data_IF_061634199254
#
_entry.id   IF_061634199254
#
_cell.length_a   1.000
_cell.length_b   1.000
_cell.length_c   1.000
_cell.angle_alpha   90.00
_cell.angle_beta   90.00
_cell.angle_gamma   90.00
#
_symmetry.space_group_name_H-M   'P 1'
#
loop_
_entity.id
_entity.type
_entity.pdbx_description
1 polymer ?
#
# COMPACT_ATOMS: atom_id res chain seq x y z
N UNK A 1 59.78 -35.88 -63.62
CA UNK A 1 59.76 -35.45 -62.36
C UNK A 1 58.84 -34.48 -62.63
N UNK A 2 57.84 -34.81 -61.94
CA UNK A 2 56.64 -33.68 -62.46
C UNK A 2 56.57 -33.36 -60.92
N UNK A 3 56.53 -31.93 -60.32
CA UNK A 3 56.34 -31.89 -59.52
C UNK A 3 55.16 -30.91 -59.52
N UNK A 4 53.90 -31.26 -58.57
CA UNK A 4 52.60 -30.88 -58.05
C UNK A 4 52.21 -29.72 -57.17
N UNK A 5 52.00 -28.73 -57.46
CA UNK A 5 52.08 -27.36 -56.63
C UNK A 5 50.32 -27.77 -55.63
N UNK A 6 50.32 -27.92 -54.47
CA UNK A 6 48.87 -27.55 -53.76
C UNK A 6 48.35 -26.67 -53.54
N UNK A 7 46.83 -26.70 -53.84
CA UNK A 7 46.20 -25.48 -54.08
C UNK A 7 46.17 -24.77 -52.79
N UNK A 8 46.04 -23.68 -52.72
CA UNK A 8 45.66 -23.13 -51.73
C UNK A 8 43.68 -23.01 -51.20
N UNK A 9 43.91 -23.53 -49.65
CA UNK A 9 42.24 -23.17 -49.36
C UNK A 9 42.30 -21.97 -49.10
N UNK A 10 41.09 -21.41 -49.71
CA UNK A 10 40.65 -19.86 -49.36
C UNK A 10 40.04 -19.99 -47.88
N UNK A 11 39.92 -19.26 -46.77
CA UNK A 11 38.75 -19.77 -45.46
C UNK A 11 37.76 -19.17 -46.30
N UNK A 12 36.69 -20.06 -46.09
CA UNK A 12 35.72 -19.99 -45.92
C UNK A 12 34.49 -18.83 -44.61
N UNK A 13 34.22 -17.27 -45.13
CA UNK A 13 33.77 -16.22 -44.81
C UNK A 13 32.47 -17.20 -44.28
N UNK A 14 32.76 -17.50 -42.36
CA UNK A 14 31.33 -17.48 -41.91
C UNK A 14 30.45 -16.45 -41.92
N UNK A 15 29.45 -16.29 -42.58
CA UNK A 15 28.43 -15.17 -42.26
C UNK A 15 27.99 -15.44 -40.64
N UNK A 16 27.85 -14.40 -40.10
CA UNK A 16 27.73 -14.69 -38.49
C UNK A 16 26.14 -14.37 -38.91
N UNK A 17 25.87 -15.20 -38.25
CA UNK A 17 23.93 -15.04 -38.08
C UNK A 17 23.59 -13.72 -37.95
N UNK A 18 22.58 -12.51 -38.60
CA UNK A 18 22.02 -11.60 -38.47
C UNK A 18 21.35 -11.89 -36.86
N UNK A 19 21.45 -11.29 -35.64
CA UNK A 19 20.71 -11.08 -34.96
C UNK A 19 19.31 -10.35 -34.77
N UNK A 20 18.07 -11.37 -34.81
CA UNK A 20 16.86 -10.62 -35.05
C UNK A 20 16.63 -9.48 -34.11
N UNK A 21 15.57 -8.65 -34.05
CA UNK A 21 15.04 -7.32 -33.58
C UNK A 21 14.74 -7.82 -31.98
N UNK A 22 14.60 -8.73 -32.36
CA UNK A 22 14.31 -9.64 -30.52
C UNK A 22 14.90 -9.68 -29.53
N UNK A 23 16.65 -10.44 -30.63
CA UNK A 23 17.81 -10.33 -29.92
C UNK A 23 18.16 -8.80 -29.61
N UNK A 24 18.23 -8.14 -30.37
CA UNK A 24 18.97 -6.64 -30.36
C UNK A 24 18.05 -5.77 -28.96
N UNK A 25 16.50 -6.21 -28.77
CA UNK A 25 16.36 -6.36 -27.38
C UNK A 25 16.70 -6.40 -26.28
N UNK A 26 16.45 -7.77 -26.83
CA UNK A 26 16.93 -8.60 -25.28
C UNK A 26 18.27 -7.91 -24.94
N UNK A 27 19.63 -7.83 -25.83
CA UNK A 27 20.96 -7.68 -25.50
C UNK A 27 21.09 -5.98 -24.78
N UNK A 28 19.97 -5.03 -25.21
CA UNK A 28 19.99 -3.88 -25.33
C UNK A 28 19.01 -3.53 -23.53
N UNK A 29 18.67 -4.18 -23.41
CA UNK A 29 17.69 -4.28 -21.90
C UNK A 29 18.56 -5.17 -21.08
N UNK A 30 19.29 -5.73 -21.49
CA UNK A 30 20.16 -6.96 -20.36
C UNK A 30 21.55 -6.15 -20.24
N UNK A 31 21.84 -5.62 -20.83
CA UNK A 31 23.23 -4.16 -20.85
C UNK A 31 22.67 -3.03 -20.02
N UNK A 32 21.22 -2.85 -20.21
CA UNK A 32 21.07 -1.24 -19.41
C UNK A 32 20.79 -2.48 -18.19
N UNK A 33 20.11 -3.10 -17.67
CA UNK A 33 19.69 -3.61 -16.28
C UNK A 33 21.32 -4.01 -15.72
N UNK A 34 22.48 -4.11 -16.56
CA UNK A 34 24.11 -4.52 -15.80
C UNK A 34 24.46 -3.19 -15.11
N UNK A 35 24.21 -1.92 -15.98
CA UNK A 35 24.40 -0.70 -15.95
C UNK A 35 23.38 -0.20 -14.98
N UNK A 36 22.80 -0.67 -14.66
CA UNK A 36 21.98 -0.37 -13.66
C UNK A 36 22.40 -0.46 -12.49
N UNK A 37 22.89 -1.92 -12.06
CA UNK A 37 23.02 -2.72 -10.88
C UNK A 37 24.31 -1.65 -10.43
N UNK A 38 25.16 -1.00 -10.89
CA UNK A 38 26.10 -0.40 -10.52
C UNK A 38 25.96 1.05 -9.64
N UNK A 39 24.14 1.38 -9.99
CA UNK A 39 23.95 2.65 -9.33
C UNK A 39 23.74 2.47 -7.75
N UNK A 40 23.25 3.86 -7.22
CA UNK A 40 22.96 3.75 -5.58
C UNK A 40 21.38 3.31 -5.88
N UNK A 41 21.44 2.51 -4.73
CA UNK A 41 20.25 2.01 -4.27
C UNK A 41 19.13 3.12 -4.42
N UNK A 42 19.31 4.15 -4.06
CA UNK A 42 17.80 4.87 -4.15
C UNK A 42 17.91 5.52 -5.43
N UNK A 43 18.68 5.32 -6.25
CA UNK A 43 18.51 5.91 -7.58
C UNK A 43 17.60 5.11 -8.50
N UNK A 44 18.23 3.23 -8.24
CA UNK A 44 17.49 2.43 -8.59
C UNK A 44 16.28 2.47 -8.14
N UNK A 45 15.67 2.26 -6.99
CA UNK A 45 13.97 2.43 -6.22
C UNK A 45 13.37 3.59 -6.57
N UNK A 46 14.25 4.99 -7.22
CA UNK A 46 13.10 5.68 -7.16
C UNK A 46 12.85 6.04 -9.04
N UNK A 47 13.79 4.98 -9.79
CA UNK A 47 13.60 4.79 -11.01
C UNK A 47 12.77 3.86 -11.49
N UNK A 48 12.27 3.05 -10.20
CA UNK A 48 11.36 1.40 -10.56
C UNK A 48 9.94 2.42 -10.41
N UNK A 49 10.02 3.39 -9.05
CA UNK A 49 9.01 4.01 -9.02
C UNK A 49 8.27 4.79 -9.90
N UNK A 50 8.85 5.70 -10.21
CA UNK A 50 8.86 6.64 -11.57
C UNK A 50 8.63 6.09 -12.83
N UNK A 51 9.29 5.12 -12.78
CA UNK A 51 8.88 4.14 -14.14
C UNK A 51 7.14 3.75 -14.20
N UNK A 52 7.17 2.77 -12.72
CA UNK A 52 5.53 2.74 -12.81
C UNK A 52 4.83 3.57 -12.82
N UNK A 53 4.95 4.97 -12.22
CA UNK A 53 4.11 5.88 -12.15
C UNK A 53 3.71 6.55 -13.80
N UNK A 54 4.62 6.04 -14.71
CA UNK A 54 4.31 6.91 -15.91
C UNK A 54 3.62 5.80 -16.72
N UNK A 55 3.44 4.60 -16.28
CA UNK A 55 3.22 3.37 -16.98
C UNK A 55 1.48 3.74 -16.05
N UNK A 56 1.52 3.82 -15.65
CA UNK A 56 -0.03 4.12 -14.52
C UNK A 56 -0.33 5.48 -14.92
N UNK A 57 0.36 6.58 -15.48
CA UNK A 57 0.25 8.09 -15.69
C UNK A 57 -0.75 7.41 -17.53
N UNK A 58 0.08 7.17 -18.25
CA UNK A 58 -0.37 6.76 -19.72
C UNK A 58 -1.96 5.62 -19.19
N UNK A 59 -1.94 4.62 -18.33
CA UNK A 59 -3.35 4.23 -18.50
C UNK A 59 -4.77 5.24 -17.76
N UNK A 60 -4.10 6.12 -17.05
CA UNK A 60 -5.31 7.05 -16.65
C UNK A 60 -5.45 8.14 -18.05
N UNK A 61 -4.56 7.66 -18.65
CA UNK A 61 -4.89 9.51 -19.65
C UNK A 61 -5.80 8.72 -20.95
N UNK A 62 -5.16 7.25 -21.20
CA UNK A 62 -6.07 6.85 -22.04
C UNK A 62 -7.87 6.73 -21.61
N UNK A 63 -7.78 6.32 -20.51
CA UNK A 63 -8.87 5.64 -19.71
C UNK A 63 -9.66 7.73 -19.91
N UNK A 64 -9.34 8.64 -19.56
CA UNK A 64 -9.81 9.97 -19.35
C UNK A 64 -9.81 10.39 -20.81
N UNK A 65 -9.61 10.24 -21.81
CA UNK A 65 -9.89 10.14 -23.18
C UNK A 65 -11.99 9.63 -23.37
N UNK A 66 -11.72 8.50 -23.10
CA UNK A 66 -12.91 7.69 -22.76
C UNK A 66 -14.02 7.65 -22.01
N UNK A 67 -13.87 8.94 -20.94
CA UNK A 67 -14.83 9.09 -19.68
C UNK A 67 -15.94 10.11 -20.42
N UNK A 68 -16.98 9.31 -19.92
CA UNK A 68 -18.48 9.95 -20.38
C UNK A 68 -18.75 11.10 -19.58
N UNK A 69 -19.59 11.08 -19.05
CA UNK A 69 -20.73 12.83 -18.64
C UNK A 69 -20.38 11.88 -17.01
N UNK A 70 -19.96 12.79 -16.40
CA UNK A 70 -19.72 12.88 -14.95
C UNK A 70 -20.24 13.80 -14.13
N UNK A 71 -20.17 13.57 -12.54
CA UNK A 71 -20.66 14.41 -11.97
C UNK A 71 -19.69 16.05 -11.74
N UNK A 72 -18.31 15.84 -12.24
CA UNK A 72 -17.19 17.09 -11.95
C UNK A 72 -16.93 17.47 -12.93
N UNK A 73 -16.80 17.17 -13.97
CA UNK A 73 -15.73 17.65 -15.02
C UNK A 73 -16.75 17.25 -16.75
N UNK A 74 -16.38 18.23 -17.69
CA UNK A 74 -17.15 17.91 -19.22
C UNK A 74 -16.29 16.35 -19.64
N UNK A 75 -17.20 15.53 -20.56
CA UNK A 75 -16.50 14.23 -20.85
C UNK A 75 -15.25 14.36 -21.29
N UNK A 76 -14.35 13.42 -21.76
CA UNK A 76 -12.98 13.53 -22.09
C UNK A 76 -12.12 14.70 -21.40
N UNK A 77 -12.18 14.41 -19.95
CA UNK A 77 -11.53 15.40 -19.12
C UNK A 77 -9.40 14.97 -19.28
N UNK A 78 -8.84 16.24 -19.04
CA UNK A 78 -7.64 15.99 -18.95
C UNK A 78 -7.18 15.29 -17.69
N UNK A 79 -5.91 14.89 -17.87
CA UNK A 79 -5.31 13.58 -16.83
C UNK A 79 -5.06 14.22 -15.56
N UNK A 80 -5.30 15.85 -15.44
CA UNK A 80 -5.52 16.44 -14.01
C UNK A 80 -6.68 16.38 -13.24
N UNK A 81 -8.03 16.48 -13.93
CA UNK A 81 -9.14 16.54 -13.78
C UNK A 81 -9.26 14.99 -13.23
N UNK A 82 -8.95 14.23 -14.56
CA UNK A 82 -9.56 12.51 -14.06
C UNK A 82 -8.84 11.80 -13.11
N UNK A 83 -7.74 12.08 -12.75
CA UNK A 83 -7.09 12.14 -11.52
C UNK A 83 -7.92 12.88 -10.11
N UNK A 84 -8.75 13.47 -9.82
CA UNK A 84 -8.63 14.02 -8.73
C UNK A 84 -10.17 13.65 -8.67
N UNK A 85 -11.01 12.84 -9.15
CA UNK A 85 -11.81 12.40 -8.92
C UNK A 85 -12.24 11.88 -7.59
N UNK A 86 -13.67 11.33 -6.99
CA UNK A 86 -13.95 10.43 -5.73
C UNK A 86 -13.10 11.23 -5.00
N UNK A 87 -12.84 10.51 -3.59
CA UNK A 87 -11.77 11.28 -2.29
C UNK A 87 -11.24 11.91 -2.62
N UNK A 88 -10.40 12.20 -3.79
CA UNK A 88 -9.40 13.26 -4.16
C UNK A 88 -10.32 15.12 -3.54
N UNK A 89 -11.52 14.66 -4.34
CA UNK A 89 -12.69 15.61 -4.06
C UNK A 89 -12.68 16.42 -2.38
N UNK A 90 -13.00 14.92 -1.65
CA UNK A 90 -13.28 15.18 -0.20
C UNK A 90 -11.67 15.44 0.97
N UNK A 91 -10.96 15.60 0.05
CA UNK A 91 -9.43 15.42 0.34
C UNK A 91 -9.26 17.36 0.15
N UNK A 92 -9.80 17.52 -1.15
CA UNK A 92 -9.76 18.75 -1.12
C UNK A 92 -10.82 19.82 -0.20
N UNK A 93 -11.81 19.14 -0.03
CA UNK A 93 -12.92 19.64 0.80
C UNK A 93 -12.41 19.88 2.32
N UNK A 94 -11.42 18.83 2.66
CA UNK A 94 -10.68 19.36 3.66
C UNK A 94 -9.56 20.28 3.91
N UNK A 95 -8.77 20.38 3.00
CA UNK A 95 -8.10 21.07 2.67
C UNK A 95 -8.47 23.00 2.84
N UNK A 96 -9.61 22.61 1.71
CA UNK A 96 -9.86 24.09 1.79
C UNK A 96 -10.98 24.83 3.02
N UNK A 97 -12.02 24.08 3.53
CA UNK A 97 -12.30 24.57 4.22
C UNK A 97 -12.81 23.63 5.83
N UNK A 98 -11.67 22.54 5.79
CA UNK A 98 -12.13 22.16 6.96
C UNK A 98 -12.63 21.21 7.14
N UNK A 99 -13.02 21.23 8.58
CA UNK A 99 -14.12 19.95 9.52
C UNK A 99 -15.65 20.24 9.70
N UNK A 100 -16.33 20.09 9.77
CA UNK A 100 -18.16 20.64 9.88
C UNK A 100 -18.17 20.73 11.89
N UNK A 101 -18.25 21.48 12.55
CA UNK A 101 -18.63 21.55 14.02
C UNK A 101 -19.70 21.15 14.33
N UNK A 102 -20.64 20.68 13.10
CA UNK A 102 -22.12 20.33 13.49
C UNK A 102 -22.10 19.49 12.09
N UNK A 103 -22.41 18.09 12.47
CA UNK A 103 -22.54 16.80 11.32
C UNK A 103 -23.75 17.38 10.52
N UNK A 104 -23.80 17.17 9.47
CA UNK A 104 -24.24 17.15 8.46
C UNK A 104 -25.64 16.30 8.56
N UNK A 105 -26.79 16.99 8.61
CA UNK A 105 -28.12 15.27 8.79
C UNK A 105 -28.81 16.04 7.53
N UNK A 106 -29.88 14.92 6.89
CA UNK A 106 -30.73 14.61 6.41
C UNK A 106 -32.60 15.07 6.90
N UNK A 107 -33.29 15.06 6.32
CA UNK A 107 -34.53 15.55 6.66
C UNK A 107 -35.17 14.46 7.83
N UNK A 108 -34.28 13.53 7.67
CA UNK A 108 -34.81 12.34 8.91
C UNK A 108 -34.09 12.53 9.87
N UNK A 109 -32.68 13.35 10.18
CA UNK A 109 -31.74 13.40 11.14
C UNK A 109 -30.72 12.45 10.69
N UNK A 110 -30.86 12.10 9.38
CA UNK A 110 -29.39 10.97 9.45
C UNK A 110 -28.67 11.57 8.62
N UNK A 111 -27.17 11.14 9.27
CA UNK A 111 -25.70 12.09 8.54
C UNK A 111 -25.61 11.67 8.17
N UNK A 112 -25.22 12.62 6.83
CA UNK A 112 -24.81 12.69 5.43
C UNK A 112 -23.31 12.39 4.94
N UNK A 113 -22.79 11.78 4.16
CA UNK A 113 -21.58 12.04 4.04
C UNK A 113 -20.56 13.29 3.96
N UNK A 114 -19.56 13.30 4.75
CA UNK A 114 -19.14 14.46 5.52
C UNK A 114 -17.83 14.57 5.76
N UNK A 115 -16.49 15.23 6.03
CA UNK A 115 -15.32 15.58 5.42
C UNK A 115 -14.39 14.41 6.64
N UNK A 116 -15.52 14.21 7.73
CA UNK A 116 -14.65 13.63 9.24
C UNK A 116 -14.34 12.15 9.16
N UNK A 117 -15.03 11.54 7.44
CA UNK A 117 -14.09 10.15 7.07
C UNK A 117 -12.75 10.35 6.63
N UNK A 118 -12.49 11.32 6.59
CA UNK A 118 -11.09 12.03 5.77
C UNK A 118 -9.81 12.25 7.17
N UNK A 119 -9.34 11.44 7.38
CA UNK A 119 -8.08 12.33 8.47
C UNK A 119 -7.44 13.07 7.88
N UNK A 120 -6.52 13.84 8.80
CA UNK A 120 -6.54 15.80 8.94
C UNK A 120 -4.94 15.61 8.31
N UNK A 121 -4.22 14.77 8.79
CA UNK A 121 -2.60 14.97 8.43
C UNK A 121 -2.56 15.59 6.83
N UNK A 122 -3.31 14.79 5.85
CA UNK A 122 -2.88 14.42 4.51
C UNK A 122 -3.48 15.97 3.64
N UNK A 123 -4.96 16.76 4.20
CA UNK A 123 -5.11 17.74 3.73
C UNK A 123 -4.62 18.92 4.59
N UNK A 124 -4.28 18.95 5.74
CA UNK A 124 -3.34 19.76 6.20
C UNK A 124 -1.85 20.19 5.83
N UNK A 125 -1.45 19.35 6.01
CA UNK A 125 -0.04 19.12 4.64
C UNK A 125 -0.58 20.44 3.35
N UNK A 126 -1.27 19.87 2.73
CA UNK A 126 -1.87 20.11 1.50
C UNK A 126 -2.16 21.58 1.57
N UNK A 127 -3.01 22.34 2.64
CA UNK A 127 -3.51 23.49 3.19
C UNK A 127 -2.42 24.11 3.58
N UNK A 128 -1.09 23.67 4.43
CA UNK A 128 0.30 24.34 4.57
C UNK A 128 0.91 24.29 3.43
N UNK A 129 1.25 23.59 2.21
CA UNK A 129 1.88 23.52 1.33
C UNK A 129 1.39 24.99 0.14
N UNK A 130 0.19 24.69 0.01
CA UNK A 130 -0.40 25.71 -0.86
C UNK A 130 -0.48 26.91 -0.21
N UNK A 131 -0.67 27.59 1.10
CA UNK A 131 -0.59 28.51 1.28
C UNK A 131 0.91 29.22 1.16
N UNK A 132 2.02 28.24 1.77
CA UNK A 132 3.84 28.55 1.97
C UNK A 132 3.99 29.20 0.48
N UNK A 133 3.27 28.51 -0.79
CA UNK A 133 3.45 28.58 -2.03
C UNK A 133 2.70 29.07 -3.42
N UNK A 134 1.79 29.54 -2.81
CA UNK A 134 0.52 30.09 -3.61
C UNK A 134 -0.28 29.36 -5.07
N UNK A 135 0.47 27.57 -4.63
CA UNK A 135 -0.60 26.41 -5.89
C UNK A 135 -1.74 26.55 -4.79
N UNK A 136 -2.76 26.07 -5.93
CA UNK A 136 -3.95 25.39 -5.79
C UNK A 136 -3.93 24.30 -4.48
N UNK A 137 -4.76 24.14 -3.68
CA UNK A 137 -4.89 23.16 -2.92
C UNK A 137 -4.66 21.36 -3.30
N UNK A 138 -5.55 21.46 -4.35
CA UNK A 138 -5.18 19.90 -5.23
C UNK A 138 -4.43 19.74 -5.72
N UNK A 139 -2.89 20.64 -6.37
CA UNK A 139 -1.97 20.46 -6.84
C UNK A 139 -1.51 20.04 -5.83
N UNK A 140 -1.29 20.84 -4.61
CA UNK A 140 -0.37 20.67 -2.96
C UNK A 140 -0.83 19.11 -2.94
N UNK A 141 -1.74 18.96 -2.88
CA UNK A 141 -2.45 17.18 -2.42
C UNK A 141 -1.50 16.13 -3.60
N UNK A 142 -1.78 16.41 -4.87
CA UNK A 142 -0.99 15.53 -5.87
C UNK A 142 0.47 15.57 -5.27
N UNK A 143 0.86 16.12 -5.34
CA UNK A 143 2.17 16.80 -5.35
C UNK A 143 3.12 15.93 -4.11
N UNK A 144 2.18 15.63 -2.62
CA UNK A 144 2.17 15.09 -1.36
C UNK A 144 2.17 13.92 -1.45
N UNK A 145 1.30 13.68 -2.61
CA UNK A 145 1.08 12.20 -2.57
C UNK A 145 2.02 11.38 -3.32
N UNK A 146 2.74 12.12 -4.63
CA UNK A 146 3.61 11.80 -5.49
C UNK A 146 4.88 11.38 -4.32
N UNK A 147 5.36 12.76 -3.61
CA UNK A 147 6.61 12.34 -3.11
C UNK A 147 6.57 11.60 -2.32
N UNK A 148 5.48 11.34 -1.28
CA UNK A 148 5.18 10.69 -0.36
C UNK A 148 5.58 9.19 -0.67
N UNK A 149 4.84 9.14 -2.09
CA UNK A 149 5.08 7.48 -2.76
C UNK A 149 6.41 7.07 -3.34
N UNK A 150 7.17 8.39 -3.70
CA UNK A 150 9.33 7.69 -4.25
C UNK A 150 9.43 8.17 -2.55
N UNK A 151 9.27 8.27 -1.29
CA UNK A 151 9.79 8.53 -0.22
C UNK A 151 9.03 6.74 0.34
N UNK A 152 7.57 6.21 0.27
CA UNK A 152 7.23 4.70 0.65
C UNK A 152 8.21 4.20 -0.30
N UNK A 153 8.54 4.33 -1.02
CA UNK A 153 8.89 2.88 -2.03
C UNK A 153 10.49 3.11 -1.56
N UNK A 154 11.45 4.22 -0.97
CA UNK A 154 12.37 3.89 -0.43
C UNK A 154 12.88 3.42 0.81
N UNK A 155 12.08 3.78 1.63
CA UNK A 155 11.67 3.28 2.78
C UNK A 155 11.47 1.55 2.82
N UNK A 156 9.88 1.55 1.76
CA UNK A 156 10.09 -0.35 1.87
C UNK A 156 11.67 -0.88 1.58
N UNK A 157 12.04 -0.55 0.47
CA UNK A 157 13.11 -1.18 0.07
C UNK A 157 14.42 -1.49 1.33
N UNK A 158 14.40 -0.20 2.25
CA UNK A 158 15.35 -0.62 3.52
C UNK A 158 14.07 -1.39 4.21
N UNK A 159 13.64 -1.42 4.75
CA UNK A 159 12.54 -2.18 5.21
C UNK A 159 13.05 -3.64 4.78
N UNK A 160 12.52 -4.51 3.27
CA UNK A 160 12.90 -5.52 2.68
C UNK A 160 14.54 -5.62 2.44
N UNK A 161 15.23 -4.71 2.97
CA UNK A 161 16.47 -5.39 3.14
C UNK A 161 17.12 -6.08 4.50
N UNK A 162 16.06 -5.52 5.77
CA UNK A 162 16.16 -6.40 7.03
C UNK A 162 16.54 -7.98 6.55
N UNK A 163 15.10 -8.32 5.79
CA UNK A 163 14.75 -9.58 5.60
C UNK A 163 15.57 -10.39 4.22
N UNK A 164 15.85 -9.95 3.29
CA UNK A 164 16.54 -10.21 1.98
C UNK A 164 17.79 -9.43 1.56
N UNK A 165 18.22 -10.04 0.40
CA UNK A 165 19.41 -9.85 -0.37
C UNK A 165 18.85 -8.96 -1.48
N UNK A 166 19.60 -7.88 -1.43
CA UNK A 166 19.26 -6.36 -2.97
C UNK A 166 18.33 -6.97 -3.61
N UNK A 167 18.73 -8.10 -4.31
CA UNK A 167 18.04 -8.36 -5.42
C UNK A 167 16.24 -8.62 -5.50
N UNK A 168 16.38 -9.48 -4.20
CA UNK A 168 15.05 -9.53 -3.71
C UNK A 168 14.15 -8.15 -3.07
N UNK A 169 15.04 -7.50 -2.64
CA UNK A 169 14.37 -6.27 -1.90
C UNK A 169 13.84 -5.17 -3.17
N UNK A 170 14.47 -5.72 -3.73
CA UNK A 170 14.55 -4.66 -5.64
C UNK A 170 12.97 -5.20 -6.50
N UNK A 171 13.11 -6.25 -6.09
CA UNK A 171 12.06 -6.90 -7.01
C UNK A 171 10.60 -6.70 -6.25
N UNK A 172 10.69 -7.08 -4.71
CA UNK A 172 9.78 -6.82 -4.13
C UNK A 172 8.76 -5.19 -3.99
N UNK A 173 9.88 -3.88 -3.90
CA UNK A 173 9.65 -2.77 -4.44
C UNK A 173 8.76 -2.49 -5.88
N UNK A 174 9.96 -3.26 -6.87
CA UNK A 174 8.66 -3.54 -8.10
C UNK A 174 7.45 -3.84 -7.98
N UNK A 175 7.25 -5.37 -7.62
CA UNK A 175 5.46 -5.73 -6.95
C UNK A 175 5.02 -4.89 -6.71
N UNK A 176 5.36 -3.86 -5.32
CA UNK A 176 4.73 -2.81 -4.45
C UNK A 176 4.18 -2.02 -5.78
N UNK A 177 5.05 -0.90 -6.35
CA UNK A 177 4.94 -0.34 -7.28
C UNK A 177 4.19 -0.71 -8.40
N UNK A 178 3.91 -1.55 -8.81
CA UNK A 178 2.70 -2.25 -10.35
C UNK A 178 2.14 -2.82 -9.55
N UNK A 179 2.13 -3.36 -8.66
CA UNK A 179 0.55 -3.89 -7.82
C UNK A 179 -0.95 -3.17 -8.65
N UNK A 180 -1.70 -4.07 -8.90
CA UNK A 180 -3.06 -3.23 -9.48
C UNK A 180 -3.56 -2.37 -9.03
N UNK A 181 -3.67 -1.84 -8.14
CA UNK A 181 -4.24 -0.58 -7.44
C UNK A 181 -3.20 0.81 -7.03
N UNK A 182 -1.87 0.25 -7.48
CA UNK A 182 -0.27 1.15 -7.26
C UNK A 182 -0.69 2.60 -8.38
N UNK A 183 -1.73 2.62 -9.22
CA UNK A 183 -2.19 4.00 -9.45
C UNK A 183 -2.51 4.97 -8.59
N UNK A 184 -3.22 4.50 -7.27
CA UNK A 184 -3.60 5.62 -6.37
C UNK A 184 -2.21 6.32 -5.96
N UNK A 185 -1.32 5.43 -5.79
CA UNK A 185 0.00 6.33 -5.67
C UNK A 185 0.71 7.48 -5.95
N UNK A 186 -0.37 8.35 -7.07
CA UNK A 186 0.16 9.07 -7.69
C UNK A 186 -0.83 9.87 -7.36
N UNK A 187 -2.75 10.02 -7.53
CA UNK A 187 -3.51 10.55 -7.30
C UNK A 187 -3.38 11.27 -6.14
N UNK A 188 -4.55 12.28 -5.82
CA UNK A 188 -4.60 13.21 -4.71
C UNK A 188 -5.22 12.45 -3.04
N UNK A 189 -5.08 11.37 -2.68
CA UNK A 189 -5.33 10.46 -1.58
C UNK A 189 -4.07 10.49 -0.59
N UNK A 190 -4.78 10.03 0.22
CA UNK A 190 -3.94 9.63 1.56
C UNK A 190 -2.77 8.45 1.69
N UNK A 191 -2.94 7.63 1.01
CA UNK A 191 -2.42 6.19 0.84
C UNK A 191 -1.01 6.26 0.59
N UNK A 192 -0.42 6.98 -0.54
CA UNK A 192 0.78 7.60 -0.49
C UNK A 192 1.96 7.63 1.02
N UNK A 193 0.74 9.08 1.32
CA UNK A 193 1.44 9.32 2.98
C UNK A 193 1.58 8.39 4.04
N UNK A 194 0.13 7.69 4.13
CA UNK A 194 0.45 6.67 4.79
C UNK A 194 1.36 5.03 4.34
N UNK A 195 1.20 5.07 3.41
CA UNK A 195 2.23 4.09 3.23
C UNK A 195 3.60 4.06 3.51
N UNK A 196 4.37 5.66 3.67
CA UNK A 196 5.58 6.16 3.68
C UNK A 196 5.55 6.26 5.24
N UNK A 197 4.53 6.39 6.20
CA UNK A 197 4.76 6.44 7.15
C UNK A 197 4.85 5.35 8.30
N UNK A 198 3.13 4.08 7.28
CA UNK A 198 3.70 2.99 8.15
C UNK A 198 5.00 2.05 7.63
N UNK A 199 5.26 2.34 6.51
CA UNK A 199 6.50 1.56 6.08
C UNK A 199 8.13 2.05 7.24
N UNK A 200 7.90 3.16 7.49
CA UNK A 200 8.71 4.22 8.73
C UNK A 200 8.74 3.33 9.97
N UNK A 201 7.30 3.17 10.47
CA UNK A 201 7.29 2.58 11.52
C UNK A 201 7.66 1.05 11.63
N UNK A 202 7.12 0.61 10.79
CA UNK A 202 7.92 -0.99 10.65
C UNK A 202 8.97 -1.06 10.60
N UNK A 203 9.81 -0.14 9.63
CA UNK A 203 11.00 -0.28 9.95
C UNK A 203 12.11 0.13 11.13
N UNK A 204 11.49 0.51 12.02
CA UNK A 204 12.29 1.40 13.14
C UNK A 204 11.49 0.27 14.21
N UNK A 205 10.05 -0.40 14.23
CA UNK A 205 10.03 -1.31 14.65
C UNK A 205 11.06 -2.44 14.64
N UNK A 206 11.34 -2.96 13.49
CA UNK A 206 12.15 -4.30 13.18
C UNK A 206 13.36 -3.92 13.56
N UNK A 207 13.95 -2.83 13.79
CA UNK A 207 15.31 -2.07 14.30
C UNK A 207 15.52 -2.23 15.68
N UNK A 208 14.38 -1.96 16.06
CA UNK A 208 14.02 -1.87 17.55
C UNK A 208 13.94 -0.85 17.95
N UNK A 209 14.17 0.53 17.47
CA UNK A 209 14.38 2.03 17.89
C UNK A 209 12.39 2.26 18.12
N UNK A 210 12.79 1.76 19.00
CA UNK A 210 10.63 1.90 19.47
C UNK A 210 10.15 3.26 20.04
N UNK A 211 11.18 4.05 20.48
CA UNK A 211 11.05 5.65 20.60
C UNK A 211 10.97 6.56 19.96
N UNK A 212 12.08 6.26 18.67
CA UNK A 212 12.02 6.74 17.52
C UNK A 212 11.03 6.45 16.71
N UNK A 213 10.22 5.40 17.11
CA UNK A 213 8.73 5.25 16.26
C UNK A 213 7.52 6.15 16.39
N UNK A 214 7.49 6.26 17.60
CA UNK A 214 6.81 7.32 18.33
C UNK A 214 6.24 8.08 17.48
N UNK A 215 7.14 9.50 17.45
CA UNK A 215 6.34 10.65 16.22
C UNK A 215 5.80 9.81 15.04
N UNK A 216 6.21 9.53 14.49
CA UNK A 216 6.25 8.52 13.10
C UNK A 216 4.67 7.51 12.89
N UNK A 217 4.76 7.39 14.07
CA UNK A 217 3.43 6.31 14.37
C UNK A 217 2.27 7.65 14.98
N UNK A 218 2.40 8.43 15.64
CA UNK A 218 1.22 9.80 15.57
C UNK A 218 1.09 10.05 14.43
N UNK A 219 1.49 10.45 13.64
CA UNK A 219 1.41 11.10 12.35
C UNK A 219 0.86 9.86 11.64
N UNK A 220 1.01 8.67 11.43
CA UNK A 220 0.75 7.57 10.65
C UNK A 220 -1.19 7.88 11.05
N UNK A 221 -1.33 7.49 12.47
CA UNK A 221 -2.42 7.65 12.86
C UNK A 221 -3.61 8.65 12.35
N UNK A 222 -2.83 9.81 12.05
CA UNK A 222 -3.83 11.19 11.77
C UNK A 222 -3.67 11.31 10.30
N UNK A 223 -3.34 9.97 9.48
CA UNK A 223 -3.46 9.64 7.99
C UNK A 223 -4.39 8.79 7.36
N UNK A 224 -4.78 7.85 8.30
CA UNK A 224 -5.63 6.51 7.95
C UNK A 224 -5.58 6.12 8.94
N UNK A 225 -7.03 5.12 9.23
CA UNK A 225 -7.01 4.54 10.00
C UNK A 225 -6.30 2.65 10.66
N UNK A 226 -5.16 3.10 10.22
CA UNK A 226 -3.85 2.18 10.13
C UNK A 226 -3.51 1.75 11.91
N UNK A 227 -3.50 2.89 12.54
CA UNK A 227 -3.48 3.13 14.25
C UNK A 227 -4.00 1.95 14.64
N UNK A 228 -4.85 1.50 14.53
CA UNK A 228 -5.61 0.68 15.28
C UNK A 228 -5.11 -1.40 14.89
N UNK A 229 -4.73 -1.46 13.77
CA UNK A 229 -4.46 -2.54 13.58
C UNK A 229 -2.64 -2.73 14.12
N UNK A 230 -2.02 -1.38 13.78
CA UNK A 230 -0.72 -1.25 14.07
C UNK A 230 -0.74 -1.64 15.89
N UNK A 231 -1.92 -0.92 16.48
CA UNK A 231 -1.70 -0.79 18.10
C UNK A 231 -1.67 -2.34 18.30
N UNK A 232 -2.51 -3.34 17.53
CA UNK A 232 -2.64 -4.40 18.04
C UNK A 232 -1.50 -5.47 17.57
N UNK A 233 -0.88 -4.90 16.62
CA UNK A 233 0.82 -5.49 16.46
C UNK A 233 1.45 -5.35 17.35
N UNK A 234 1.82 -4.26 17.69
CA UNK A 234 3.20 -3.62 18.85
C UNK A 234 2.54 -4.22 19.80
N UNK A 235 1.07 -4.13 20.59
CA UNK A 235 0.84 -4.53 21.68
C UNK A 235 1.12 -6.53 21.64
N UNK A 236 0.20 -7.57 20.75
CA UNK A 236 0.64 -8.27 20.75
C UNK A 236 2.51 -8.87 20.84
N UNK A 237 3.46 -8.14 19.89
CA UNK A 237 4.61 -8.22 20.10
C UNK A 237 5.09 -8.24 21.24
N UNK A 238 4.85 -6.87 22.41
CA UNK A 238 4.98 -7.20 23.89
C UNK A 238 4.52 -8.07 24.38
N UNK A 239 3.42 -9.01 24.25
CA UNK A 239 3.04 -9.80 24.57
C UNK A 239 3.92 -11.31 24.67
N UNK A 240 3.91 -11.11 23.30
CA UNK A 240 5.39 -12.34 23.19
C UNK A 240 6.33 -12.27 23.41
N UNK A 241 7.36 -11.04 23.36
CA UNK A 241 8.41 -10.60 23.90
C UNK A 241 8.22 -10.89 26.06
N UNK A 242 7.15 -10.32 26.38
CA UNK A 242 6.94 -10.67 28.03
C UNK A 242 7.19 -12.25 28.04
N UNK A 243 6.38 -13.01 27.04
CA UNK A 243 5.87 -14.86 27.04
C UNK A 243 7.39 -15.23 26.81
N UNK A 244 8.36 -14.35 26.37
CA UNK A 244 9.62 -15.42 25.83
C UNK A 244 10.89 -15.18 26.85
N UNK A 245 10.43 -13.95 28.16
CA UNK A 245 11.07 -13.63 28.95
C UNK A 245 10.80 -14.36 30.33
N UNK A 246 9.61 -14.49 30.41
CA UNK A 246 9.12 -15.00 31.29
C UNK A 246 9.20 -16.91 31.61
N UNK A 247 9.20 -17.49 30.12
CA UNK A 247 9.02 -18.75 30.46
C UNK A 247 9.81 -19.19 28.69
N UNK A 248 11.44 -19.19 29.02
CA UNK A 248 12.25 -19.34 28.56
C UNK A 248 12.24 -20.66 27.92
N UNK A 249 12.10 -21.45 26.54
CA UNK A 249 12.09 -22.53 26.32
C UNK A 249 13.60 -22.88 26.36
N UNK A 250 13.74 -23.88 27.12
CA UNK A 250 15.24 -24.72 27.19
C UNK A 250 16.22 -25.08 26.22
N UNK A 251 15.71 -24.01 24.71
CA UNK A 251 16.95 -24.08 23.67
C UNK A 251 17.57 -22.99 23.18
N UNK A 252 17.72 -21.87 24.30
CA UNK A 252 18.72 -21.08 23.92
C UNK A 252 19.55 -21.17 24.16
N UNK A 253 20.75 -21.00 23.20
CA UNK A 253 21.95 -20.56 23.22
C UNK A 253 21.84 -19.03 24.66
N UNK A 254 22.63 -19.27 25.68
CA UNK A 254 22.84 -18.47 26.42
C UNK A 254 23.46 -16.91 25.82
N UNK A 255 22.64 -15.88 25.95
CA UNK A 255 22.94 -14.57 25.19
C UNK A 255 24.54 -14.20 25.36
N UNK A 256 25.37 -14.26 24.17
CA UNK A 256 26.97 -13.83 24.41
C UNK A 256 26.86 -12.72 24.66
N UNK A 257 27.26 -12.30 25.81
CA UNK A 257 27.25 -10.72 26.35
C UNK A 257 26.10 -9.93 26.68
N UNK A 258 25.55 -9.36 27.57
CA UNK A 258 24.44 -8.59 27.70
C UNK A 258 24.76 -6.93 27.32
N UNK A 259 24.68 -7.08 25.88
CA UNK A 259 24.53 -5.98 24.64
C UNK A 259 22.91 -5.31 25.23
N UNK A 260 23.13 -4.24 24.82
CA UNK A 260 21.83 -3.36 24.70
C UNK A 260 20.78 -3.81 23.98
N UNK A 261 20.86 -5.05 23.09
CA UNK A 261 20.59 -5.56 21.94
C UNK A 261 19.61 -6.87 22.36
N UNK A 262 19.10 -7.10 23.46
CA UNK A 262 18.19 -8.53 23.70
C UNK A 262 17.11 -8.03 23.81
N UNK A 263 16.31 -8.41 22.96
CA UNK A 263 14.74 -7.94 22.72
C UNK A 263 13.78 -8.39 23.64
N UNK A 264 14.38 -8.79 24.74
CA UNK A 264 13.79 -9.53 26.20
C UNK A 264 14.27 -8.37 27.12
N UNK A 265 15.27 -7.77 27.09
CA UNK A 265 15.08 -6.50 28.28
C UNK A 265 14.63 -5.79 28.54
N UNK A 266 14.67 -5.16 29.50
CA UNK A 266 13.61 -4.46 30.45
C UNK A 266 13.38 -2.72 29.86
N UNK A 267 14.71 -2.49 29.47
CA UNK A 267 14.92 -1.38 28.22
C UNK A 267 14.27 -1.34 27.10
N UNK A 268 14.44 -2.69 26.31
CA UNK A 268 13.40 -2.91 25.47
C UNK A 268 11.98 -2.81 25.48
N UNK A 269 11.87 -3.75 26.57
CA UNK A 269 10.20 -4.00 27.17
C UNK A 269 9.59 -2.32 27.54
N UNK A 270 10.10 -1.56 27.92
CA UNK A 270 9.75 -0.59 28.36
C UNK A 270 9.28 0.72 26.94
N UNK A 271 10.19 0.62 26.40
CA UNK A 271 10.18 1.44 25.01
C UNK A 271 9.22 0.44 24.66
N UNK A 272 9.17 -0.62 24.01
CA UNK A 272 8.04 -1.24 23.05
C UNK A 272 7.04 -1.19 24.26
N UNK A 273 6.70 -1.09 25.14
CA UNK A 273 5.34 -0.74 26.15
C UNK A 273 5.00 0.71 25.56
N UNK A 274 6.02 2.08 25.81
CA UNK A 274 5.25 3.07 25.92
C UNK A 274 5.19 3.43 23.61
N UNK A 275 5.57 2.87 23.13
CA UNK A 275 4.67 2.18 21.71
C UNK A 275 3.48 2.05 21.37
N UNK A 276 3.11 0.96 22.27
CA UNK A 276 1.94 0.72 22.21
C UNK A 276 0.96 1.31 22.90
N UNK A 277 1.45 2.04 24.20
CA UNK A 277 0.40 3.12 24.63
C UNK A 277 0.06 4.37 23.32
N UNK A 278 1.42 4.69 23.42
CA UNK A 278 1.40 5.48 21.94
C UNK A 278 0.40 5.53 20.54
N UNK A 279 0.81 3.77 20.56
CA UNK A 279 -0.10 3.53 19.36
C UNK A 279 -1.79 3.47 19.42
N UNK A 280 -2.05 3.05 20.94
CA UNK A 280 -3.25 3.05 21.20
C UNK A 280 -4.00 3.93 21.63
N UNK A 281 -3.66 5.40 22.06
CA UNK A 281 -3.63 6.78 22.08
C UNK A 281 -3.59 7.39 20.92
N UNK A 282 -2.94 7.32 19.54
CA UNK A 282 -3.41 7.70 18.58
C UNK A 282 -4.31 7.09 17.58
N UNK A 283 -4.63 5.87 17.95
CA UNK A 283 -5.53 5.17 17.46
C UNK A 283 -6.63 5.64 17.23
N UNK A 284 -6.80 6.26 18.40
CA UNK A 284 -8.28 6.89 19.08
C UNK A 284 -8.04 8.34 18.53
N UNK A 285 -7.17 8.98 18.36
CA UNK A 285 -7.20 10.44 18.27
C UNK A 285 -8.01 11.14 17.38
N UNK A 286 -8.68 10.49 16.48
CA UNK A 286 -9.20 10.92 14.77
C UNK A 286 -10.55 10.88 15.64
N UNK A 287 -11.26 9.58 16.31
CA UNK A 287 -12.42 10.07 17.12
C UNK A 287 -12.44 11.25 18.10
N UNK A 288 -11.78 10.64 18.38
CA UNK A 288 -11.44 12.09 19.84
C UNK A 288 -11.42 13.22 19.38
N UNK A 289 -10.86 13.86 18.34
CA UNK A 289 -11.02 15.62 17.71
C UNK A 289 -12.36 15.52 17.14
N UNK A 290 -12.72 14.54 16.63
CA UNK A 290 -14.20 14.83 15.88
C UNK A 290 -15.14 14.83 17.06
N UNK A 291 -15.02 14.13 18.24
CA UNK A 291 -15.61 14.19 19.58
C UNK A 291 -15.84 15.72 19.98
N UNK A 292 -14.40 16.25 20.21
CA UNK A 292 -14.25 17.43 20.54
C UNK A 292 -14.76 18.55 20.00
N UNK A 293 -14.81 18.52 19.20
CA UNK A 293 -15.33 19.45 17.64
C UNK A 293 -16.61 19.62 17.55
N UNK A 294 -17.24 18.43 17.85
CA UNK A 294 -18.59 18.05 16.70
C UNK A 294 -19.38 18.42 18.76
N UNK A 295 -19.55 17.72 19.95
CA UNK A 295 -19.68 17.35 21.14
C UNK A 295 -20.85 16.64 20.80
N UNK A 296 -20.42 15.41 19.73
CA UNK A 296 -20.99 14.12 19.71
C UNK A 296 -20.18 13.04 19.86
N UNK A 297 -20.15 12.20 20.70
CA UNK A 297 -18.89 11.11 20.91
C UNK A 297 -19.08 10.03 19.83
N UNK A 298 -19.93 9.89 19.38
CA UNK A 298 -20.65 9.07 17.73
C UNK A 298 -20.23 9.98 16.52
N UNK A 299 -19.50 10.94 16.53
CA UNK A 299 -19.55 11.69 15.61
C UNK A 299 -18.85 11.00 14.38
N UNK A 300 -17.33 10.36 14.68
CA UNK A 300 -16.87 9.63 13.42
C UNK A 300 -17.37 8.80 13.25
N UNK A 301 -17.94 7.84 13.96
CA UNK A 301 -18.63 6.35 13.55
C UNK A 301 -20.08 6.30 12.74
N UNK A 302 -20.68 7.86 13.09
CA UNK A 302 -22.06 8.18 12.53
C UNK A 302 -21.41 8.61 11.06
N UNK A 303 -20.51 9.31 10.72
CA UNK A 303 -19.78 9.25 9.23
C UNK A 303 -19.62 8.66 8.88
N UNK A 304 -18.41 7.58 9.35
CA UNK A 304 -18.49 6.00 8.37
C UNK A 304 -19.42 5.51 8.13
N UNK A 305 -20.51 4.77 8.83
CA UNK A 305 -21.73 4.68 8.22
C UNK A 305 -22.68 5.27 7.32
N UNK A 306 -22.83 6.86 7.55
CA UNK A 306 -23.43 7.50 6.07
C UNK A 306 -22.12 7.33 4.53
N UNK A 307 -20.64 6.77 4.98
CA UNK A 307 -20.19 5.88 3.66
C UNK A 307 -20.51 4.82 3.52
N UNK A 308 -20.96 3.83 4.10
CA UNK A 308 -20.77 2.40 4.43
C UNK A 308 -22.72 2.34 4.28
N UNK A 309 -23.44 3.16 4.36
CA UNK A 309 -25.14 2.78 4.22
C UNK A 309 -25.55 1.72 5.20
N UNK A 310 -25.03 1.47 5.95
CA UNK A 310 -25.56 0.27 7.26
C UNK A 310 -24.76 0.54 8.85
N UNK A 311 -25.09 0.52 9.92
CA UNK A 311 -24.86 0.40 10.58
C UNK A 311 -23.23 -0.76 10.83
N UNK A 312 -22.47 -0.57 11.86
CA UNK A 312 -20.64 -0.99 12.02
C UNK A 312 -21.05 -2.20 13.09
N UNK A 313 -21.62 -3.42 12.24
CA UNK A 313 -22.10 -4.76 12.68
C UNK A 313 -20.25 -5.67 12.11
N UNK A 314 -19.39 -5.90 13.48
CA UNK A 314 -18.43 -6.68 12.84
C UNK A 314 -18.42 -7.57 12.21
N UNK A 315 -17.79 -8.21 11.25
CA UNK A 315 -17.64 -9.00 10.26
C UNK A 315 -18.77 -9.70 9.36
N UNK A 316 -20.54 -8.63 9.56
CA UNK A 316 -21.53 -9.42 9.40
C UNK A 316 -21.51 -8.81 7.74
N UNK A 317 -20.94 -7.45 7.18
CA UNK A 317 -20.46 -7.36 5.49
C UNK A 317 -20.25 -7.91 4.92
N UNK A 318 -18.67 -9.12 5.01
CA UNK A 318 -18.67 -10.03 4.59
C UNK A 318 -19.46 -11.37 4.46
N UNK A 319 -20.07 -11.19 5.36
CA UNK A 319 -21.22 -12.46 5.04
C UNK A 319 -22.31 -12.45 4.22
N UNK A 320 -23.07 -10.39 3.97
CA UNK A 320 -23.99 -10.19 2.79
C UNK A 320 -23.15 -9.93 2.19
N UNK A 321 -22.16 -9.71 1.46
CA UNK A 321 -21.16 -9.51 0.23
C UNK A 321 -20.84 -10.63 -0.14
N UNK A 322 -20.63 -12.06 0.60
CA UNK A 322 -20.74 -12.73 0.35
C UNK A 322 -21.80 -13.69 -0.08
N UNK A 323 -23.07 -13.52 0.46
CA UNK A 323 -24.70 -14.10 0.14
C UNK A 323 -25.00 -13.63 -1.26
N UNK A 324 -24.57 -11.67 -1.45
CA UNK A 324 -25.56 -10.99 -2.88
C UNK A 324 -24.37 -11.67 -4.36
N UNK A 325 -22.73 -12.25 -3.77
CA UNK A 325 -22.06 -12.87 -4.56
C UNK A 325 -22.06 -14.25 -5.00
N UNK A 326 -22.26 -14.94 -4.44
CA UNK A 326 -22.23 -16.49 -4.42
C UNK A 326 -23.62 -17.35 -3.67
N UNK A 327 -24.79 -16.37 -3.60
CA UNK A 327 -26.04 -16.75 -2.86
C UNK A 327 -25.81 -17.57 -1.36
N UNK A 328 -26.96 -18.02 -1.05
CA UNK A 328 -26.99 -17.90 0.21
C UNK A 328 -26.46 -18.71 1.11
N UNK A 329 -25.89 -20.09 0.36
CA UNK A 329 -25.15 -21.34 1.06
C UNK A 329 -23.61 -21.04 0.96
N UNK A 330 -22.91 -20.67 -0.44
CA UNK A 330 -21.83 -20.53 -0.75
C UNK A 330 -21.33 -19.56 -0.29
N UNK A 331 -21.81 -18.09 -0.29
CA UNK A 331 -21.82 -16.72 0.18
C UNK A 331 -21.34 -16.84 1.68
N UNK A 332 -22.03 -17.86 2.50
CA UNK A 332 -21.60 -17.79 3.78
C UNK A 332 -20.39 -18.34 4.38
N UNK A 333 -20.01 -19.60 3.56
CA UNK A 333 -18.62 -20.21 3.55
C UNK A 333 -17.82 -19.28 2.61
N UNK A 334 -18.03 -18.32 2.28
CA UNK A 334 -16.78 -17.24 1.27
C UNK A 334 -15.45 -17.04 2.32
N UNK A 335 -16.41 -16.14 3.17
CA UNK A 335 -15.40 -15.31 4.29
C UNK A 335 -14.40 -16.48 5.05
N UNK A 336 -14.83 -17.37 5.43
CA UNK A 336 -14.26 -18.75 5.97
C UNK A 336 -12.99 -19.31 4.81
N UNK A 337 -13.68 -19.77 4.12
CA UNK A 337 -12.60 -19.86 2.58
C UNK A 337 -11.36 -18.75 2.44
N UNK A 338 -11.94 -17.42 2.20
CA UNK A 338 -11.09 -16.57 1.97
C UNK A 338 -10.47 -16.19 3.39
N UNK A 339 -10.41 -16.61 4.92
CA UNK A 339 -9.54 -16.95 5.97
C UNK A 339 -8.83 -17.55 5.99
N UNK A 340 -9.16 -18.72 5.66
CA UNK A 340 -8.09 -19.81 5.67
C UNK A 340 -7.21 -19.79 4.24
N UNK A 341 -7.49 -19.34 3.96
CA UNK A 341 -6.64 -18.96 2.31
C UNK A 341 -5.46 -18.16 3.01
N UNK A 342 -6.32 -16.91 3.46
CA UNK A 342 -5.06 -15.87 4.19
C UNK A 342 -4.16 -16.62 5.14
N UNK A 343 -4.38 -17.64 5.94
CA UNK A 343 -4.18 -18.25 6.64
C UNK A 343 -2.62 -19.03 6.30
N UNK A 344 -3.10 -19.85 5.25
CA UNK A 344 -2.23 -20.80 4.36
C UNK A 344 -1.22 -19.90 4.13
N UNK A 345 -1.63 -18.94 3.06
CA UNK A 345 -0.28 -17.94 2.36
C UNK A 345 0.33 -17.27 4.00
N UNK A 346 -0.06 -16.98 4.79
CA UNK A 346 0.61 -16.72 6.44
C UNK A 346 1.42 -18.15 6.87
N UNK A 347 0.80 -18.91 6.64
CA UNK A 347 2.09 -20.13 7.02
C UNK A 347 3.30 -20.82 6.02
N UNK A 348 3.15 -20.11 4.87
CA UNK A 348 4.30 -20.62 4.03
C UNK A 348 5.34 -19.77 4.18
N UNK A 349 6.11 -20.73 3.18
CA UNK A 349 7.74 -20.59 3.59
C UNK A 349 8.28 -19.09 2.94
N UNK A 350 7.53 -18.40 1.90
CA UNK A 350 8.32 -17.03 1.99
C UNK A 350 7.94 -15.93 2.67
N UNK A 351 6.58 -15.88 3.68
CA UNK A 351 5.98 -15.78 4.13
C UNK A 351 6.59 -15.29 5.78
N UNK A 352 7.39 -16.88 5.82
CA UNK A 352 7.64 -17.04 7.16
C UNK A 352 9.12 -16.12 7.19
N UNK A 353 9.40 -16.13 5.75
CA UNK A 353 11.18 -15.07 5.64
C UNK A 353 11.01 -13.62 6.26
N UNK A 354 9.77 -13.34 6.13
CA UNK A 354 9.64 -11.85 6.30
C UNK A 354 9.84 -11.42 7.98
N UNK A 355 10.14 -12.35 8.64
CA UNK A 355 10.30 -12.19 10.24
C UNK A 355 8.92 -11.87 10.93
N UNK A 356 8.57 -12.25 12.24
CA UNK A 356 8.02 -11.90 13.29
C UNK A 356 6.75 -10.85 13.32
N UNK A 357 7.71 -9.82 13.13
CA UNK A 357 6.89 -8.28 13.19
C UNK A 357 6.15 -7.82 11.84
N UNK A 358 6.36 -8.27 10.26
CA UNK A 358 5.73 -8.19 9.68
C UNK A 358 4.62 -8.77 9.27
N UNK A 359 5.00 -10.26 9.84
CA UNK A 359 3.80 -11.37 9.74
C UNK A 359 2.79 -10.88 10.77
N UNK A 360 2.95 -10.70 11.73
CA UNK A 360 2.20 -9.94 12.75
C UNK A 360 1.46 -8.69 12.15
N UNK A 361 2.12 -7.71 11.70
CA UNK A 361 0.97 -6.33 11.10
C UNK A 361 0.33 -6.84 9.96
N UNK A 362 0.70 -8.10 8.89
CA UNK A 362 -0.27 -8.61 8.02
C UNK A 362 -1.26 -9.38 8.53
N UNK A 363 -1.01 -10.12 9.99
CA UNK A 363 -2.18 -10.87 10.34
C UNK A 363 -3.26 -9.37 10.94
N UNK A 364 -2.68 -8.70 11.61
CA UNK A 364 -3.67 -7.52 12.81
C UNK A 364 -4.35 -6.95 11.62
N UNK A 365 -3.82 -6.52 10.42
CA UNK A 365 -4.66 -5.31 9.48
C UNK A 365 -5.31 -6.58 8.81
N UNK A 366 -5.03 -7.65 8.29
CA UNK A 366 -6.27 -8.35 7.85
C UNK A 366 -7.50 -8.43 9.05
N UNK A 367 -7.04 -9.21 10.18
CA UNK A 367 -7.88 -9.00 11.14
C UNK A 367 -8.80 -7.66 11.20
N UNK A 368 -8.35 -6.60 11.31
CA UNK A 368 -9.07 -5.62 11.31
C UNK A 368 -9.42 -5.52 10.36
N UNK A 369 -9.83 -5.34 8.86
CA UNK A 369 -10.42 -5.69 7.62
C UNK A 369 -11.33 -6.26 7.71
N UNK A 370 -11.56 -7.57 8.51
CA UNK A 370 -12.46 -8.54 8.44
C UNK A 370 -13.39 -7.79 9.32
N UNK A 371 -12.90 -7.48 10.59
CA UNK A 371 -13.59 -6.74 11.84
C UNK A 371 -14.48 -5.72 11.15
N UNK A 372 -14.00 -4.65 10.45
CA UNK A 372 -14.87 -3.23 10.33
C UNK A 372 -14.49 -3.14 8.52
N UNK A 373 -14.35 -3.70 8.08
CA UNK A 373 -14.48 -3.14 6.42
C UNK A 373 -15.78 -4.20 5.86
N UNK A 374 -16.27 -3.02 5.07
CA UNK A 374 -17.61 -3.31 4.17
C UNK A 374 -16.75 -3.77 2.79
N UNK A 375 -16.73 -5.16 2.66
CA UNK A 375 -16.78 -4.99 0.72
C UNK A 375 -17.15 -4.75 -0.06
N UNK A 376 -16.16 -3.71 -0.55
CA UNK A 376 -16.81 -3.24 -1.84
C UNK A 376 -15.85 -2.77 -3.12
N UNK A 377 -16.51 -2.14 -3.85
CA UNK A 377 -15.21 -1.75 -4.83
C UNK A 377 -13.39 -0.82 -4.07
N UNK A 378 -13.83 -0.56 -3.76
CA UNK A 378 -12.54 0.16 -2.54
C UNK A 378 -11.60 -0.76 -1.84
N UNK A 379 -12.24 -1.92 -1.21
CA UNK A 379 -11.76 -3.09 -1.21
C UNK A 379 -10.49 -3.68 -1.50
N UNK A 380 -10.01 -3.46 -2.78
CA UNK A 380 -8.78 -3.34 -3.70
C UNK A 380 -7.65 -2.63 -2.77
N UNK A 381 -8.20 -1.25 -3.07
CA UNK A 381 -7.04 0.00 -2.33
C UNK A 381 -6.93 -0.48 -0.61
N UNK A 382 -7.70 -0.53 0.05
CA UNK A 382 -7.34 -1.51 1.07
C UNK A 382 -6.13 -2.65 1.85
N UNK A 383 -6.09 -3.17 0.78
CA UNK A 383 -5.22 -4.28 0.47
C UNK A 383 -3.72 -3.75 0.40
N UNK A 384 -3.17 -2.44 0.15
CA UNK A 384 -2.51 -1.91 -0.24
C UNK A 384 -1.51 -1.95 0.98
N UNK A 385 -1.74 -1.48 1.99
CA UNK A 385 -0.95 -1.73 3.67
C UNK A 385 -0.77 -3.32 3.73
N UNK A 386 -0.82 -4.46 3.41
CA UNK A 386 -0.24 -5.71 3.04
C UNK A 386 0.51 -5.99 2.08
N UNK A 387 1.33 -4.64 1.79
CA UNK A 387 2.70 -4.51 0.91
C UNK A 387 3.88 -5.30 1.17
N UNK A 388 4.04 -5.76 2.76
CA UNK A 388 5.12 -6.91 3.04
C UNK A 388 5.05 -8.11 2.47
N UNK A 389 3.88 -8.72 2.01
CA UNK A 389 3.55 -9.62 0.86
C UNK A 389 4.06 -9.68 -0.23
N UNK A 390 4.32 -8.53 -0.92
CA UNK A 390 5.05 -8.35 -1.92
C UNK A 390 6.87 -9.05 -2.17
N UNK A 391 7.20 -8.79 -0.92
CA UNK A 391 8.72 -9.15 -0.32
C UNK A 391 8.60 -11.13 -0.96
N UNK A 392 7.29 -11.36 0.12
CA UNK A 392 6.89 -12.88 -0.03
C UNK A 392 7.20 -13.40 -1.58
N UNK A 393 6.26 -12.73 -2.47
CA UNK A 393 6.10 -13.10 -3.89
C UNK A 393 7.55 -12.99 -4.08
N UNK A 394 8.51 -11.91 -3.94
CA UNK A 394 9.57 -11.71 -4.72
C UNK A 394 10.42 -13.06 -4.10
N UNK A 395 10.00 -13.28 -3.31
CA UNK A 395 11.02 -14.56 -3.09
C UNK A 395 10.46 -15.95 -3.62
N UNK A 396 9.36 -16.26 -4.01
CA UNK A 396 8.25 -17.51 -4.37
C UNK A 396 9.76 -17.71 -5.12
N UNK A 397 10.31 -17.49 -6.82
CA UNK A 397 10.52 -17.47 -7.64
C UNK A 397 12.07 -16.47 -7.95
N UNK A 398 13.49 -17.01 -8.13
CA UNK A 398 14.13 -16.21 -8.72
C UNK A 398 14.65 -15.94 -10.61
N UNK A 399 13.39 -16.93 -11.18
CA UNK A 399 13.52 -17.29 -12.32
C UNK A 399 12.35 -15.94 -13.03
N UNK A 400 13.35 -15.36 -14.36
CA UNK A 400 12.97 -13.62 -15.11
C UNK A 400 11.67 -14.05 -15.88
N UNK A 401 11.36 -15.23 -15.82
CA UNK A 401 10.37 -15.70 -16.51
C UNK A 401 8.88 -15.42 -15.46
N UNK A 402 9.01 -16.13 -14.36
CA UNK A 402 8.02 -15.69 -13.50
C UNK A 402 7.72 -13.36 -13.03
N UNK A 403 9.16 -13.32 -13.04
CA UNK A 403 8.91 -12.04 -11.88
C UNK A 403 8.50 -11.13 -13.69
N UNK A 404 8.57 -11.91 -14.97
CA UNK A 404 8.32 -10.80 -15.87
C UNK A 404 6.40 -10.95 -15.92
N UNK A 405 5.94 -12.15 -15.52
CA UNK A 405 4.37 -12.57 -15.69
C UNK A 405 4.14 -11.42 -14.61
N UNK A 406 4.53 -11.85 -13.60
CA UNK A 406 3.48 -11.23 -12.68
C UNK A 406 3.79 -9.66 -12.60
N UNK A 407 4.85 -9.36 -13.26
CA UNK A 407 4.79 -7.48 -13.76
C UNK A 407 3.83 -7.24 -15.05
N UNK A 408 4.02 -8.15 -16.11
CA UNK A 408 2.79 -7.59 -16.74
C UNK A 408 0.87 -8.16 -16.35
N UNK A 409 1.20 -9.40 -15.47
CA UNK A 409 -0.43 -9.29 -15.10
C UNK A 409 -0.83 -8.46 -14.09
N UNK A 410 0.14 -7.43 -13.46
CA UNK A 410 -0.05 -6.47 -12.26
C UNK A 410 -0.27 -4.98 -13.40
N UNK A 411 0.14 -5.35 -14.14
CA UNK A 411 -0.03 -4.08 -15.32
C UNK A 411 -1.18 -4.09 -16.00
N UNK A 412 -1.63 -5.42 -16.69
CA UNK A 412 -3.14 -5.80 -16.91
C UNK A 412 -3.95 -5.22 -15.85
N UNK A 413 -3.94 -5.74 -14.66
CA UNK A 413 -4.71 -5.51 -13.63
C UNK A 413 -4.62 -4.33 -13.03
N UNK A 414 -3.54 -3.44 -13.64
CA UNK A 414 -4.07 -1.42 -13.29
C UNK A 414 -4.66 -1.08 -14.42
N UNK A 415 -4.72 -1.63 -16.01
CA UNK A 415 -5.85 -1.30 -16.80
C UNK A 415 -7.41 -1.62 -16.25
N UNK A 416 -7.35 -2.46 -15.66
CA UNK A 416 -9.00 -3.28 -15.39
C UNK A 416 -9.03 -2.17 -14.19
N UNK A 417 -8.48 -1.92 -13.23
CA UNK A 417 -8.99 -0.89 -12.54
C UNK A 417 -9.07 0.02 -12.39
N UNK A 418 -8.28 0.95 -13.35
CA UNK A 418 -8.49 2.12 -13.66
C UNK A 418 -9.82 2.00 -14.83
N UNK A 419 -10.10 1.59 -15.96
CA UNK A 419 -10.89 1.55 -16.98
C UNK A 419 -12.30 1.28 -16.02
N UNK A 420 -12.54 0.02 -14.89
CA UNK A 420 -13.62 -0.32 -14.67
C UNK A 420 -13.82 0.32 -12.88
N UNK A 421 -13.49 0.49 -12.30
CA UNK A 421 -13.27 0.75 -11.15
C UNK A 421 -13.08 3.06 -11.00
N UNK A 422 -12.04 3.06 -11.18
CA UNK A 422 -11.48 4.43 -11.24
C UNK A 422 -12.50 5.61 -11.97
N UNK A 423 -12.41 5.13 -13.48
CA UNK A 423 -13.55 5.82 -14.16
C UNK A 423 -15.07 6.06 -13.74
N UNK A 424 -15.38 6.52 -13.85
CA UNK A 424 -16.87 6.89 -13.45
C UNK A 424 -18.35 6.18 -14.01
N UNK A 425 -18.90 5.44 -13.56
CA UNK A 425 -20.44 5.18 -14.39
C UNK A 425 -21.18 4.70 -13.31
N UNK A 426 -22.63 5.74 -14.11
CA UNK A 426 -23.76 5.65 -13.53
C UNK A 426 -24.27 4.64 -13.56
N UNK A 427 -24.87 3.71 -12.43
CA UNK A 427 -25.20 2.77 -12.67
C UNK A 427 -26.93 2.27 -12.84
N UNK A 428 -27.40 1.41 -13.49
CA UNK A 428 -29.36 1.44 -13.18
C UNK A 428 -29.31 1.47 -12.24
N UNK A 429 -30.37 2.29 -11.83
CA UNK A 429 -31.39 2.62 -10.63
C UNK A 429 -30.10 3.81 -10.32
N UNK A 430 -29.43 4.63 -10.27
CA UNK A 430 -28.70 5.07 -9.63
C UNK A 430 -27.89 4.69 -8.67
N UNK A 431 -26.86 5.42 -8.44
CA UNK A 431 -25.53 5.42 -7.75
C UNK A 431 -24.27 5.14 -8.48
N UNK A 432 -23.25 4.71 -7.80
CA UNK A 432 -21.80 4.90 -9.01
C UNK A 432 -21.51 3.89 -7.98
N UNK A 433 -19.69 2.90 -8.20
CA UNK A 433 -18.55 2.50 -7.33
C UNK A 433 -17.40 3.40 -7.20
N UNK A 434 -17.02 4.21 -6.13
CA UNK A 434 -15.56 4.85 -5.72
C UNK A 434 -14.93 3.63 -5.88
N UNK A 435 -13.68 4.03 -6.22
CA UNK A 435 -12.51 2.61 -6.46
C UNK A 435 -11.90 2.54 -5.02
#
# INVERSE_FOLDING_TARGET
MSSQIPASQTPSSETQPQRGPADRLSLGLSSAAARMGGWPWWLQVTLIFVAARLVSACVFMAAAIHQGTNPWFPPAPDYWNFITIWDGRWYQEAADNGYPSVLPVDANGVVQQNAWAFYALFPFLARGLAAATGMGTLPALTLIATLAGVGAALVIYQLFREFAGKRAALWGVVFVSTFPVSPILQVPYAESLNLLLLSGALLLVVRRRYLAAIPVVLLMCLSRPTGVPFAAMVGLLLLWRLWQRFWPSGTRPAPVSGGDDDPTSLRSLLSLGALVLVAGIGALAWPAIAWATTGELTAYTRTETAWRGHDLVPFKPWFDTGRMLFGPVLGVLAPFVFTALFVLVMMSRPVRALGTELRLWCACYMGYLLVFLHPQTSTFRMLLPLFPLALAVALLSKSKAYRGTVVVMFVLLQIVWVVWLWAWAQLPGGGDYPP
#
